data_IF_605035143782
#
_entry.id   IF_605035143782
#
_cell.length_a   1.000
_cell.length_b   1.000
_cell.length_c   1.000
_cell.angle_alpha   90.00
_cell.angle_beta   90.00
_cell.angle_gamma   90.00
#
_symmetry.space_group_name_H-M   'P 1'
#
loop_
_entity.id
_entity.type
_entity.pdbx_description
1 polymer ?
#
# COMPACT_ATOMS: atom_id res chain seq x y z
N UNK A 1 49.31 -24.24 30.18
CA UNK A 1 49.47 -23.48 29.24
C UNK A 1 47.74 -23.30 28.04
N UNK A 2 47.72 -22.40 28.66
CA UNK A 2 45.90 -22.46 27.38
C UNK A 2 46.28 -22.19 26.16
N UNK A 3 45.17 -22.54 25.62
CA UNK A 3 45.00 -22.65 24.03
C UNK A 3 44.88 -21.35 23.82
N UNK A 4 45.46 -20.74 22.47
CA UNK A 4 45.25 -19.34 22.31
C UNK A 4 44.03 -19.28 21.47
N UNK A 5 43.14 -18.14 22.25
CA UNK A 5 42.08 -17.77 21.63
C UNK A 5 42.14 -17.90 20.21
N UNK A 6 43.02 -17.63 19.15
CA UNK A 6 43.32 -17.19 17.68
C UNK A 6 43.07 -18.70 17.29
N UNK A 7 43.35 -20.18 18.16
CA UNK A 7 43.17 -21.01 17.34
C UNK A 7 42.21 -21.59 17.22
N UNK A 8 41.14 -20.66 17.85
CA UNK A 8 39.81 -21.64 17.96
C UNK A 8 38.78 -20.37 16.83
N UNK A 9 39.74 -19.71 16.54
CA UNK A 9 38.35 -18.46 15.38
C UNK A 9 38.08 -19.52 14.41
N UNK A 10 37.03 -19.26 13.94
CA UNK A 10 35.82 -20.16 13.27
C UNK A 10 36.49 -19.65 11.78
N UNK A 11 37.00 -20.33 10.74
CA UNK A 11 37.22 -20.13 9.48
C UNK A 11 36.47 -19.38 8.23
N UNK A 12 37.55 -18.63 8.34
CA UNK A 12 36.64 -16.92 7.75
C UNK A 12 37.49 -16.71 6.70
N UNK A 13 36.69 -16.96 5.31
CA UNK A 13 36.99 -16.45 3.77
C UNK A 13 36.77 -15.53 3.12
N UNK A 14 36.98 -14.21 3.40
CA UNK A 14 36.58 -12.71 3.21
C UNK A 14 36.38 -12.93 1.42
N UNK A 15 37.12 -14.03 0.56
CA UNK A 15 36.54 -13.45 -1.12
C UNK A 15 35.25 -14.74 -1.13
N UNK A 16 35.61 -15.98 -0.35
CA UNK A 16 34.26 -17.16 -0.44
C UNK A 16 33.45 -16.18 0.41
N UNK A 17 32.90 -15.73 1.07
CA UNK A 17 31.83 -15.01 1.37
C UNK A 17 31.44 -13.73 0.52
N UNK A 18 32.44 -12.87 0.23
CA UNK A 18 32.21 -11.62 -1.04
C UNK A 18 30.89 -12.47 -2.10
N UNK A 19 31.97 -13.80 -2.53
CA UNK A 19 31.42 -14.35 -3.67
C UNK A 19 29.90 -14.55 -3.58
N UNK A 20 29.64 -15.21 -2.20
CA UNK A 20 28.23 -15.74 -1.94
C UNK A 20 27.34 -14.66 -1.75
N UNK A 21 27.58 -13.41 -1.05
CA UNK A 21 26.57 -12.09 -0.93
C UNK A 21 26.58 -11.74 -2.66
N UNK A 22 27.39 -11.88 -3.19
CA UNK A 22 27.43 -11.70 -4.75
C UNK A 22 26.43 -12.37 -5.55
N UNK A 23 26.68 -13.43 -5.04
CA UNK A 23 25.42 -14.79 -5.31
C UNK A 23 23.90 -14.29 -5.00
N UNK A 24 23.62 -14.38 -4.06
CA UNK A 24 22.72 -14.26 -3.46
C UNK A 24 22.26 -12.83 -4.16
N UNK A 25 22.41 -11.88 -4.13
CA UNK A 25 21.96 -10.31 -4.63
C UNK A 25 21.83 -10.77 -5.92
N UNK A 26 22.43 -11.91 -6.67
CA UNK A 26 21.73 -11.61 -8.01
C UNK A 26 20.60 -12.57 -7.91
N UNK A 27 20.48 -13.38 -7.33
CA UNK A 27 19.18 -14.01 -7.05
C UNK A 27 18.08 -13.41 -6.35
N UNK A 28 18.45 -12.25 -5.75
CA UNK A 28 17.57 -11.62 -4.96
C UNK A 28 16.88 -10.45 -6.46
N UNK A 29 17.65 -10.17 -6.99
CA UNK A 29 17.57 -9.63 -8.40
C UNK A 29 16.32 -9.84 -9.49
N UNK A 30 16.87 -11.55 -9.69
CA UNK A 30 15.92 -12.25 -10.50
C UNK A 30 14.87 -12.70 -9.49
N UNK A 31 14.38 -12.78 -8.66
CA UNK A 31 13.28 -13.05 -7.96
C UNK A 31 12.42 -11.56 -8.11
N UNK A 32 12.90 -10.60 -7.51
CA UNK A 32 12.14 -9.46 -7.64
C UNK A 32 11.65 -8.92 -9.14
N UNK A 33 12.97 -9.77 -10.30
CA UNK A 33 12.04 -9.16 -11.67
C UNK A 33 11.07 -10.26 -11.94
N UNK A 34 11.33 -11.25 -11.97
CA UNK A 34 10.35 -12.73 -11.96
C UNK A 34 8.87 -12.08 -11.42
N UNK A 35 8.93 -11.82 -10.27
CA UNK A 35 7.75 -11.21 -9.61
C UNK A 35 7.31 -10.11 -9.77
N UNK A 36 7.80 -9.22 -10.31
CA UNK A 36 7.42 -7.95 -11.40
C UNK A 36 6.94 -8.13 -12.49
N UNK A 37 7.23 -9.18 -13.56
CA UNK A 37 7.02 -9.74 -14.46
C UNK A 37 5.54 -10.31 -14.70
N UNK A 38 5.11 -11.18 -13.11
CA UNK A 38 3.97 -12.21 -13.19
C UNK A 38 3.31 -10.43 -12.70
N UNK A 39 3.62 -9.46 -12.27
CA UNK A 39 2.33 -8.66 -10.81
C UNK A 39 1.97 -7.70 -12.62
N UNK A 40 2.78 -7.77 -13.33
CA UNK A 40 2.49 -6.80 -14.97
C UNK A 40 1.93 -7.47 -15.29
N UNK A 41 1.74 -9.22 -15.69
CA UNK A 41 0.87 -9.79 -16.35
C UNK A 41 -0.24 -10.38 -15.98
N UNK A 42 -0.67 -10.41 -14.76
CA UNK A 42 -1.48 -11.60 -14.10
C UNK A 42 -3.01 -10.01 -13.91
N UNK A 43 -4.32 -10.31 -14.66
CA UNK A 43 -4.87 -9.37 -13.95
C UNK A 43 -5.88 -10.03 -13.05
N UNK A 44 -6.48 -9.29 -12.18
CA UNK A 44 -7.53 -9.52 -11.28
C UNK A 44 -8.99 -9.77 -11.58
N UNK A 45 -9.24 -11.14 -11.48
CA UNK A 45 -10.69 -11.11 -11.73
C UNK A 45 -11.95 -9.75 -11.32
N UNK A 46 -12.52 -9.13 -12.25
CA UNK A 46 -13.51 -8.48 -11.53
C UNK A 46 -13.20 -7.30 -12.18
N UNK A 47 -11.64 -6.75 -11.92
CA UNK A 47 -11.16 -5.27 -11.86
C UNK A 47 -10.77 -4.84 -13.42
N UNK A 48 -10.69 -5.89 -13.95
CA UNK A 48 -9.69 -5.42 -15.30
C UNK A 48 -8.50 -4.65 -15.54
N UNK A 49 -8.01 -5.04 -14.15
CA UNK A 49 -6.65 -4.65 -14.09
C UNK A 49 -5.39 -5.61 -13.44
N UNK A 50 -4.33 -5.33 -13.76
CA UNK A 50 -3.29 -6.61 -13.32
C UNK A 50 -2.89 -6.02 -11.98
N UNK A 51 -1.83 -6.95 -11.48
CA UNK A 51 -1.84 -7.18 -9.64
C UNK A 51 -1.21 -5.97 -9.15
N UNK A 52 -0.15 -4.73 -10.26
CA UNK A 52 0.48 -4.12 -9.92
C UNK A 52 -0.18 -2.81 -10.12
N UNK A 53 -1.36 -2.57 -10.93
CA UNK A 53 -2.40 -2.04 -10.62
C UNK A 53 -3.14 -1.81 -9.44
N UNK A 54 -3.77 -2.87 -9.28
CA UNK A 54 -4.62 -3.07 -8.04
C UNK A 54 -3.28 -3.10 -6.93
N UNK A 55 -2.33 -3.03 -6.58
CA UNK A 55 -1.30 -2.00 -5.59
C UNK A 55 -1.30 -0.65 -6.11
N UNK A 56 -1.89 0.10 -6.94
CA UNK A 56 -1.91 1.43 -6.56
C UNK A 56 -3.20 2.12 -6.02
N UNK A 57 -3.98 0.66 -7.20
CA UNK A 57 -5.95 1.51 -7.07
C UNK A 57 -6.34 1.24 -5.31
N UNK A 58 -5.72 0.14 -4.72
CA UNK A 58 -6.64 0.04 -3.16
C UNK A 58 -5.86 1.14 -2.39
N UNK A 59 -4.81 1.59 -2.41
CA UNK A 59 -4.62 2.55 -1.80
C UNK A 59 -5.19 3.91 -2.01
N UNK A 60 -5.65 3.94 -3.31
CA UNK A 60 -6.11 5.36 -3.76
C UNK A 60 -7.64 5.38 -3.16
N UNK A 61 -8.50 4.00 -3.00
CA UNK A 61 -9.49 4.13 -2.69
C UNK A 61 -9.72 4.04 -1.07
N UNK A 62 -8.56 3.67 -0.23
CA UNK A 62 -8.20 3.95 0.93
C UNK A 62 -8.53 5.39 1.27
N UNK A 63 -7.54 6.34 0.45
CA UNK A 63 -7.49 7.54 0.74
C UNK A 63 -8.80 7.92 0.52
N UNK A 64 -9.34 7.81 -0.74
CA UNK A 64 -10.73 8.10 -1.00
C UNK A 64 -11.83 8.16 0.22
N UNK A 65 -11.61 7.01 0.74
CA UNK A 65 -13.18 6.74 1.67
C UNK A 65 -12.49 7.49 3.03
N UNK A 66 -11.02 7.63 3.27
CA UNK A 66 -10.72 8.46 4.25
C UNK A 66 -11.35 9.75 4.58
N UNK A 67 -10.93 10.51 3.13
CA UNK A 67 -11.60 11.65 2.56
C UNK A 67 -12.94 11.67 2.82
N UNK A 68 -13.77 10.83 2.11
CA UNK A 68 -15.09 10.81 2.31
C UNK A 68 -15.70 10.64 3.57
N UNK A 69 -15.04 10.04 4.44
CA UNK A 69 -15.24 9.95 6.16
C UNK A 69 -15.31 11.07 6.66
N UNK A 70 -14.32 11.57 6.43
CA UNK A 70 -13.96 12.82 7.01
C UNK A 70 -15.15 14.23 6.71
N UNK A 71 -15.22 14.21 5.13
CA UNK A 71 -16.24 14.97 4.53
C UNK A 71 -17.84 14.65 5.33
N UNK A 72 -18.37 13.41 5.07
CA UNK A 72 -19.37 12.86 6.26
C UNK A 72 -19.77 13.17 7.38
N UNK A 73 -18.35 13.58 7.86
CA UNK A 73 -18.49 13.96 9.32
C UNK A 73 -18.63 15.94 9.90
N UNK A 74 -18.93 16.51 8.18
CA UNK A 74 -18.78 17.80 8.26
C UNK A 74 -20.27 17.92 8.75
N UNK A 75 -20.95 19.17 9.26
CA UNK A 75 -21.70 19.83 9.49
C UNK A 75 -22.48 20.62 8.23
N UNK A 76 -23.29 20.71 7.45
CA UNK A 76 -23.99 21.33 6.76
C UNK A 76 -23.89 23.00 6.72
N UNK A 77 -23.71 23.37 8.21
CA UNK A 77 -23.70 24.72 7.99
C UNK A 77 -22.94 24.75 9.58
N UNK A 78 -21.64 25.17 9.46
CA UNK A 78 -20.56 25.79 10.83
C UNK A 78 -20.66 27.15 11.28
N UNK A 79 -20.17 27.45 12.38
CA UNK A 79 -20.44 29.22 12.86
C UNK A 79 -18.50 29.02 12.68
N UNK A 80 -18.24 30.20 11.44
CA UNK A 80 -17.25 30.67 11.45
C UNK A 80 -16.59 30.60 12.89
N UNK A 81 -14.97 30.65 13.12
CA UNK A 81 -14.22 30.94 14.42
C UNK A 81 -13.11 31.97 13.84
N UNK A 82 -13.51 33.34 13.81
CA UNK A 82 -12.38 34.36 13.59
C UNK A 82 -12.12 34.88 14.88
N UNK A 83 -10.81 34.72 15.13
CA UNK A 83 -9.98 35.54 16.23
C UNK A 83 -10.24 37.05 16.13
N UNK A 84 -10.11 37.67 15.20
CA UNK A 84 -10.29 38.97 14.67
C UNK A 84 -11.38 40.15 14.69
N UNK A 85 -12.54 39.09 15.09
CA UNK A 85 -14.45 39.39 15.05
C UNK A 85 -14.27 40.55 16.31
N UNK A 86 -14.22 41.73 15.40
CA UNK A 86 -14.85 43.39 16.21
C UNK A 86 -16.09 43.68 16.22
N UNK A 87 -16.81 42.79 15.03
CA UNK A 87 -17.54 43.40 14.54
C UNK A 87 -18.83 42.17 15.49
N UNK A 88 -20.05 42.50 15.19
CA UNK A 88 -21.31 41.81 15.70
C UNK A 88 -21.44 40.71 14.76
N UNK A 89 -21.36 40.45 13.61
CA UNK A 89 -21.40 39.83 12.64
C UNK A 89 -21.14 38.07 13.23
N UNK A 90 -21.92 37.49 12.77
CA UNK A 90 -22.31 36.20 12.61
C UNK A 90 -21.67 35.24 11.57
N UNK A 91 -20.35 35.05 11.25
CA UNK A 91 -20.50 34.58 10.05
C UNK A 91 -20.44 32.81 9.78
N UNK A 92 -21.01 32.39 9.27
CA UNK A 92 -21.23 30.98 9.03
C UNK A 92 -20.73 30.25 7.45
N UNK A 93 -20.19 29.00 7.73
CA UNK A 93 -19.39 28.61 6.89
C UNK A 93 -20.42 27.24 6.49
N UNK A 94 -20.72 27.13 5.06
CA UNK A 94 -21.85 26.10 4.43
C UNK A 94 -20.78 24.99 3.21
N UNK A 95 -21.25 23.72 3.79
CA UNK A 95 -20.70 23.11 2.48
C UNK A 95 -20.69 23.65 1.58
N UNK A 96 -20.17 23.16 0.47
CA UNK A 96 -20.11 22.98 -1.07
C UNK A 96 -20.41 21.91 -1.59
N UNK A 97 -21.14 20.47 -0.63
CA UNK A 97 -21.48 19.47 -1.69
C UNK A 97 -22.93 19.03 -0.57
N UNK A 98 -23.61 17.71 -1.05
CA UNK A 98 -24.55 17.16 -0.59
C UNK A 98 -24.25 16.09 0.39
N UNK A 99 -25.15 16.17 1.72
CA UNK A 99 -23.96 14.96 2.76
C UNK A 99 -24.87 14.24 2.43
N UNK A 100 -26.08 13.45 1.42
CA UNK A 100 -26.16 12.35 1.21
C UNK A 100 -25.38 11.67 -0.39
N UNK A 101 -24.84 12.38 -1.22
CA UNK A 101 -24.08 12.13 -2.02
C UNK A 101 -22.86 11.77 -1.51
N UNK A 102 -21.97 11.92 -0.57
CA UNK A 102 -21.05 11.72 0.26
C UNK A 102 -21.67 10.45 1.12
N UNK A 103 -22.48 10.17 1.70
CA UNK A 103 -22.86 9.40 2.32
C UNK A 103 -22.51 7.76 1.44
N UNK A 104 -23.31 7.99 0.07
CA UNK A 104 -23.36 7.25 -1.10
C UNK A 104 -22.61 6.89 -1.64
N UNK A 105 -21.45 7.57 -1.64
CA UNK A 105 -19.88 7.45 -2.30
C UNK A 105 -18.90 7.03 -1.21
N UNK A 106 -19.32 7.17 0.41
CA UNK A 106 -18.82 6.36 1.08
C UNK A 106 -19.27 4.93 1.61
N UNK A 107 -20.16 4.58 1.32
CA UNK A 107 -20.79 3.51 0.90
C UNK A 107 -20.03 2.61 0.34
N UNK A 108 -19.83 3.25 -1.32
CA UNK A 108 -19.50 2.12 -2.74
C UNK A 108 -18.23 2.31 -2.58
N UNK A 109 -17.40 3.20 -1.92
CA UNK A 109 -16.02 3.10 -1.95
C UNK A 109 -15.29 2.36 -1.23
N UNK A 110 -16.31 1.60 0.08
CA UNK A 110 -16.17 1.25 1.21
C UNK A 110 -16.16 -0.69 0.37
N UNK A 111 -17.33 -0.64 0.39
CA UNK A 111 -17.97 -2.08 -0.69
C UNK A 111 -16.95 -1.67 -1.58
N UNK A 112 -15.92 -1.39 -2.71
CA UNK A 112 -15.57 -1.51 -3.67
C UNK A 112 -14.03 -1.89 -2.96
N UNK A 113 -13.59 -1.35 -2.18
CA UNK A 113 -12.30 -1.12 -1.55
C UNK A 113 -12.43 -2.46 -0.88
N UNK A 114 -13.30 -3.46 -0.55
CA UNK A 114 -13.58 -4.62 0.64
C UNK A 114 -12.93 -5.65 -0.63
N UNK A 115 -14.16 -5.14 -1.55
CA UNK A 115 -14.11 -6.44 -2.70
C UNK A 115 -13.07 -6.19 -3.34
N UNK A 116 -12.12 -5.07 -3.82
CA UNK A 116 -10.83 -5.26 -4.17
C UNK A 116 -9.21 -5.92 -3.50
N UNK A 117 -9.64 -5.82 -2.15
CA UNK A 117 -8.67 -6.90 -1.39
C UNK A 117 -8.97 -8.33 -0.98
N UNK A 118 -10.04 -8.58 -1.33
CA UNK A 118 -10.27 -9.97 -1.79
C UNK A 118 -10.13 -10.11 -2.86
N UNK A 119 -10.04 -10.06 -4.28
CA UNK A 119 -9.62 -10.22 -5.31
C UNK A 119 -8.39 -10.04 -5.13
N UNK A 120 -7.55 -9.35 -5.02
CA UNK A 120 -6.29 -9.47 -4.80
C UNK A 120 -6.17 -10.66 -3.87
N UNK A 121 -6.62 -10.62 -2.81
CA UNK A 121 -5.93 -12.07 -1.82
C UNK A 121 -6.32 -13.02 -2.07
N UNK A 122 -7.15 -13.46 -3.22
CA UNK A 122 -7.50 -14.24 -3.50
C UNK A 122 -6.73 -14.89 -5.15
N UNK A 123 -6.09 -13.95 -5.58
CA UNK A 123 -5.00 -13.81 -6.45
C UNK A 123 -3.73 -14.42 -6.34
N UNK A 124 -3.47 -13.49 -5.07
CA UNK A 124 -2.12 -13.69 -3.84
C UNK A 124 -2.25 -15.52 -3.78
N UNK A 125 -2.97 -15.93 -3.61
CA UNK A 125 -3.53 -17.14 -3.31
C UNK A 125 -3.51 -18.61 -3.83
N UNK A 126 -3.85 -18.37 -5.20
CA UNK A 126 -4.49 -19.05 -5.66
C UNK A 126 -3.27 -19.39 -7.16
N UNK A 127 -2.73 -17.98 -7.40
CA UNK A 127 -1.75 -18.02 -8.96
C UNK A 127 -0.19 -18.42 -8.32
N UNK A 128 0.44 -19.27 -9.44
CA UNK A 128 1.43 -19.40 -8.56
C UNK A 128 2.94 -19.11 -10.16
N UNK A 129 3.81 -19.04 -9.85
CA UNK A 129 5.01 -18.85 -10.67
C UNK A 129 6.12 -19.58 -10.66
N UNK A 130 6.72 -19.91 -11.60
CA UNK A 130 8.21 -20.64 -11.49
C UNK A 130 9.10 -20.00 -12.21
N UNK A 131 10.30 -19.85 -11.31
CA UNK A 131 11.71 -19.26 -12.36
C UNK A 131 12.32 -19.65 -11.97
N UNK A 132 14.33 -19.63 -12.80
CA UNK A 132 14.99 -20.78 -12.13
C UNK A 132 15.94 -19.65 -11.44
N UNK A 133 16.59 -19.86 -10.64
CA UNK A 133 17.54 -19.42 -9.89
C UNK A 133 18.77 -19.42 -10.71
N UNK A 134 20.16 -18.69 -11.31
CA UNK A 134 21.00 -18.74 -11.93
C UNK A 134 22.17 -18.47 -11.08
#
# INVERSE_FOLDING_TARGET
VGEDIESVRPAYNYATTQAELDQLQRQIRQLKHALNVFNTTHTVPGFNMTIDEMLVYIPQLTRKREKLASMKSQLPKTRANSFRSTSNIIDYIYLNYDLNDVETDYERVTDELSRAQLALDAVNQTETFEFDLV
#
